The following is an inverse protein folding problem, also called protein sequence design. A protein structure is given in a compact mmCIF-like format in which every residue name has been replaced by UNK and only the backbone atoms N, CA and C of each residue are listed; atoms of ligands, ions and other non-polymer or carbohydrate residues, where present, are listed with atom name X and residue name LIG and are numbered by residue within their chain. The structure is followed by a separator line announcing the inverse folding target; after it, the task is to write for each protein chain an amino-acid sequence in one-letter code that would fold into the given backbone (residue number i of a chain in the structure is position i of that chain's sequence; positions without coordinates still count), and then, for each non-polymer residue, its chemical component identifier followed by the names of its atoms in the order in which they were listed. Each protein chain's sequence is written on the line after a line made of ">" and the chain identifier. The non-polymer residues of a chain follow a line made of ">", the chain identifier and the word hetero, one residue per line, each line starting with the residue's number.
data_IF_887432182912
#
_entry.id   IF_887432182912
#
_cell.length_a   1.000
_cell.length_b   1.000
_cell.length_c   1.000
_cell.angle_alpha   90.00
_cell.angle_beta   90.00
_cell.angle_gamma   90.00
#
_symmetry.space_group_name_H-M   'P 1'
#
loop_
_entity.id
_entity.type
_entity.pdbx_description
1 polymer ?
#
# COMPACT_ATOMS: atom_id res chain seq x y z
N UNK A 1 -2.72 -61.00 -64.71
CA UNK A 1 -1.49 -61.22 -65.30
C UNK A 1 -0.92 -60.91 -67.10
N UNK A 2 -0.23 -59.71 -67.00
CA UNK A 2 0.87 -59.20 -67.96
C UNK A 2 1.92 -60.05 -67.92
N UNK A 3 2.20 -60.92 -69.08
CA UNK A 3 3.45 -61.66 -69.44
C UNK A 3 4.06 -60.78 -70.49
N UNK A 4 4.08 -59.06 -69.71
CA UNK A 4 5.26 -58.41 -70.63
C UNK A 4 6.39 -57.84 -69.68
N UNK A 5 7.52 -58.67 -68.69
CA UNK A 5 9.05 -58.28 -68.13
C UNK A 5 8.88 -56.81 -68.02
N UNK A 6 8.11 -56.01 -68.07
CA UNK A 6 8.31 -54.90 -67.74
C UNK A 6 8.39 -54.03 -66.19
N UNK A 7 9.37 -53.58 -65.52
CA UNK A 7 9.18 -53.28 -63.82
C UNK A 7 9.52 -51.92 -63.89
N UNK A 8 8.30 -51.15 -63.55
CA UNK A 8 8.27 -50.04 -63.79
C UNK A 8 9.35 -49.68 -62.16
N UNK A 9 10.19 -48.65 -62.32
CA UNK A 9 11.06 -48.11 -61.14
C UNK A 9 10.80 -46.93 -61.29
N UNK A 10 9.98 -46.03 -59.78
CA UNK A 10 9.31 -45.27 -59.72
C UNK A 10 10.41 -44.68 -58.58
N UNK A 11 11.26 -44.08 -59.12
CA UNK A 11 12.48 -43.49 -57.79
C UNK A 11 11.90 -41.85 -57.58
N UNK A 12 11.27 -41.99 -56.38
CA UNK A 12 10.97 -40.43 -55.42
C UNK A 12 12.54 -40.23 -55.29
N UNK A 13 12.51 -38.82 -55.50
CA UNK A 13 13.69 -38.18 -54.65
C UNK A 13 13.36 -37.88 -53.17
N UNK A 14 13.66 -38.67 -52.21
CA UNK A 14 13.65 -38.73 -51.03
C UNK A 14 13.88 -36.88 -50.44
N UNK A 15 15.15 -36.68 -51.14
CA UNK A 15 15.89 -35.09 -50.49
C UNK A 15 14.23 -33.83 -51.35
N UNK A 16 13.57 -33.88 -52.13
CA UNK A 16 12.47 -32.92 -52.11
C UNK A 16 11.54 -33.03 -51.31
N UNK A 17 11.01 -34.07 -50.32
CA UNK A 17 10.04 -33.90 -49.10
C UNK A 17 10.85 -33.67 -47.77
N UNK A 18 12.25 -34.27 -47.72
CA UNK A 18 12.54 -33.77 -46.35
C UNK A 18 13.37 -32.46 -46.46
N UNK A 19 13.50 -31.14 -47.94
CA UNK A 19 13.77 -29.86 -47.51
C UNK A 19 12.54 -29.23 -47.33
N UNK A 20 11.45 -29.73 -47.68
CA UNK A 20 9.89 -28.83 -47.65
C UNK A 20 9.75 -28.86 -45.77
N UNK A 21 9.61 -29.93 -45.56
CA UNK A 21 8.97 -30.47 -44.07
C UNK A 21 10.30 -29.15 -42.99
N UNK A 22 11.50 -29.29 -43.32
CA UNK A 22 12.62 -28.51 -42.58
C UNK A 22 12.50 -27.50 -42.13
N UNK A 23 12.27 -26.59 -43.57
CA UNK A 23 12.24 -25.15 -43.80
C UNK A 23 10.49 -25.00 -42.77
N UNK A 24 9.58 -25.70 -42.67
CA UNK A 24 8.24 -25.77 -42.28
C UNK A 24 8.75 -25.75 -40.79
N UNK A 25 9.67 -26.66 -40.42
CA UNK A 25 9.23 -26.80 -38.69
C UNK A 25 10.24 -25.41 -38.34
N UNK A 26 11.12 -24.91 -38.96
CA UNK A 26 12.11 -23.97 -38.71
C UNK A 26 11.16 -22.25 -38.57
N UNK A 27 10.50 -22.04 -39.26
CA UNK A 27 9.40 -21.54 -39.50
C UNK A 27 8.42 -21.71 -38.29
N UNK A 28 7.99 -22.47 -37.99
CA UNK A 28 7.05 -22.55 -36.64
C UNK A 28 8.08 -22.36 -35.55
N UNK A 29 9.15 -22.73 -35.40
CA UNK A 29 9.72 -22.59 -34.37
C UNK A 29 9.93 -21.01 -34.20
N UNK A 30 10.18 -20.72 -35.26
CA UNK A 30 10.98 -18.52 -35.06
C UNK A 30 9.59 -18.24 -35.38
N UNK A 31 8.70 -18.59 -35.38
CA UNK A 31 6.92 -17.71 -35.22
C UNK A 31 6.80 -17.88 -33.71
N UNK A 32 6.75 -19.12 -32.65
CA UNK A 32 6.70 -19.50 -31.55
C UNK A 32 7.83 -18.87 -30.42
N UNK A 33 9.21 -18.57 -31.00
CA UNK A 33 10.40 -18.25 -30.37
C UNK A 33 9.49 -16.78 -30.37
N UNK A 34 9.19 -16.10 -31.29
CA UNK A 34 9.02 -14.57 -31.60
C UNK A 34 7.77 -14.41 -30.99
N UNK A 35 6.75 -14.66 -30.66
CA UNK A 35 5.16 -14.58 -29.65
C UNK A 35 5.92 -15.51 -28.47
N UNK A 36 6.57 -15.54 -28.09
CA UNK A 36 6.81 -15.61 -26.24
C UNK A 36 7.57 -14.86 -26.01
N UNK A 37 8.77 -14.13 -26.86
CA UNK A 37 9.34 -13.10 -26.96
C UNK A 37 8.64 -12.28 -26.83
N UNK A 38 7.76 -11.55 -27.68
CA UNK A 38 6.89 -10.21 -27.32
C UNK A 38 5.91 -10.20 -26.07
N UNK A 39 5.11 -11.79 -25.60
CA UNK A 39 4.51 -11.95 -24.51
C UNK A 39 5.77 -11.70 -23.60
N UNK A 40 6.72 -11.71 -23.71
CA UNK A 40 7.42 -11.61 -22.56
C UNK A 40 8.04 -10.09 -21.94
N UNK A 41 8.48 -9.43 -23.11
CA UNK A 41 8.88 -7.84 -23.20
C UNK A 41 6.98 -7.34 -22.73
N UNK A 42 5.95 -8.12 -23.36
CA UNK A 42 4.58 -7.32 -23.30
C UNK A 42 4.42 -7.41 -21.10
N UNK A 43 4.24 -8.44 -20.64
CA UNK A 43 4.81 -8.54 -19.51
C UNK A 43 5.67 -7.76 -18.93
N UNK A 44 6.71 -7.66 -18.78
CA UNK A 44 8.10 -6.52 -18.52
C UNK A 44 7.19 -5.18 -18.38
N UNK A 45 7.08 -4.88 -20.10
CA UNK A 45 6.67 -3.44 -19.66
C UNK A 45 5.48 -3.55 -19.06
N UNK A 46 4.40 -3.78 -18.95
CA UNK A 46 3.23 -3.87 -17.82
C UNK A 46 3.58 -4.06 -16.56
N UNK A 47 4.53 -4.90 -15.67
CA UNK A 47 5.07 -4.72 -14.49
C UNK A 47 6.05 -3.59 -14.09
N UNK A 48 6.88 -2.97 -14.96
CA UNK A 48 7.56 -1.66 -15.08
C UNK A 48 6.98 -0.34 -14.88
N UNK A 49 5.79 -0.52 -15.36
CA UNK A 49 4.50 0.92 -15.50
C UNK A 49 4.00 0.65 -14.42
N UNK A 50 3.48 -0.67 -13.71
CA UNK A 50 2.70 -0.73 -12.56
C UNK A 50 4.02 -0.60 -11.02
N UNK A 51 4.77 -0.71 -11.41
CA UNK A 51 6.22 -0.79 -9.81
C UNK A 51 6.29 0.94 -9.73
N UNK A 52 6.59 1.51 -11.73
CA UNK A 52 6.47 3.10 -11.62
C UNK A 52 5.59 3.98 -10.60
N UNK A 53 3.92 3.48 -11.00
CA UNK A 53 3.23 3.96 -10.62
C UNK A 53 3.05 3.96 -8.77
N UNK A 54 3.00 2.63 -8.27
CA UNK A 54 3.19 2.29 -6.89
C UNK A 54 4.40 2.77 -5.98
N UNK A 55 5.69 3.04 -7.24
CA UNK A 55 6.65 4.18 -6.12
C UNK A 55 6.52 5.86 -6.34
N UNK A 56 5.40 5.92 -7.09
CA UNK A 56 4.78 7.39 -6.98
C UNK A 56 4.36 7.69 -5.82
N UNK A 57 2.78 6.85 -5.93
CA UNK A 57 2.06 6.85 -4.89
C UNK A 57 2.89 6.79 -3.55
N UNK A 58 4.09 6.03 -3.62
CA UNK A 58 4.66 5.63 -2.05
C UNK A 58 5.42 6.95 -1.68
N UNK A 59 6.44 7.47 -2.49
CA UNK A 59 6.87 8.58 -2.74
C UNK A 59 6.11 9.91 -2.63
N UNK A 60 4.72 10.12 -2.86
CA UNK A 60 4.18 10.80 -2.44
C UNK A 60 3.81 11.15 -1.29
N UNK A 61 3.19 9.43 -0.71
CA UNK A 61 2.95 9.24 0.49
C UNK A 61 3.79 9.06 1.35
N UNK A 62 5.13 9.28 1.33
CA UNK A 62 5.93 9.73 2.11
C UNK A 62 6.20 10.88 2.35
N UNK A 63 6.35 11.85 1.32
CA UNK A 63 6.08 13.38 1.46
C UNK A 63 5.42 13.76 2.40
N UNK A 64 3.95 13.33 2.32
CA UNK A 64 3.02 13.65 2.63
C UNK A 64 3.11 13.11 4.36
N UNK A 65 3.58 11.77 4.28
CA UNK A 65 4.09 11.37 5.61
C UNK A 65 4.84 11.99 6.55
N UNK A 66 5.82 13.12 6.02
CA UNK A 66 7.02 13.63 6.74
C UNK A 66 6.63 14.69 7.48
N UNK A 67 5.23 15.06 7.27
CA UNK A 67 4.62 16.38 7.61
C UNK A 67 3.75 15.69 8.80
N UNK A 68 3.60 14.61 9.40
CA UNK A 68 3.44 13.64 10.16
C UNK A 68 4.22 12.99 11.14
N UNK A 69 4.88 13.76 11.85
CA UNK A 69 5.57 12.53 13.59
C UNK A 69 5.46 11.23 13.71
N UNK A 70 4.18 11.16 13.67
CA UNK A 70 2.96 9.62 13.76
C UNK A 70 2.11 9.68 13.50
N UNK A 71 1.83 8.30 12.96
CA UNK A 71 0.71 7.49 12.53
C UNK A 71 0.53 6.45 13.02
N UNK A 72 -0.99 6.03 13.40
CA UNK A 72 -1.65 5.02 13.87
C UNK A 72 -2.63 4.87 12.97
N UNK A 73 -2.43 3.48 12.78
CA UNK A 73 -3.70 2.44 12.39
C UNK A 73 -4.48 2.13 13.38
N UNK A 74 -5.94 2.51 13.42
CA UNK A 74 -6.85 1.80 14.77
C UNK A 74 -8.22 1.12 13.81
N UNK A 75 -8.15 0.08 14.03
CA UNK A 75 -8.97 -0.85 14.10
C UNK A 75 -10.51 -0.66 15.21
N UNK A 76 -11.07 -0.04 14.84
CA UNK A 76 -12.30 0.51 15.87
C UNK A 76 -13.10 -0.76 15.87
N UNK A 77 -12.76 -1.65 15.41
CA UNK A 77 -13.95 -2.65 15.61
C UNK A 77 -13.77 -3.66 16.98
N UNK A 78 -12.56 -4.11 16.06
CA UNK A 78 -11.31 -5.08 17.21
C UNK A 78 -10.89 -4.04 18.38
N UNK A 79 -10.72 -2.90 18.86
CA UNK A 79 -10.26 -2.02 19.76
C UNK A 79 -8.68 -2.34 19.69
N UNK A 80 -7.95 -2.71 18.52
CA UNK A 80 -6.64 -2.72 18.52
C UNK A 80 -5.67 -1.54 17.52
N UNK A 81 -4.83 -1.44 17.34
CA UNK A 81 -4.01 -0.34 16.90
C UNK A 81 -2.71 -0.86 16.24
N UNK A 82 -1.83 -0.22 15.26
CA UNK A 82 -0.71 -0.94 14.47
C UNK A 82 -0.02 0.55 14.36
N UNK A 83 1.34 0.96 14.71
CA UNK A 83 2.04 1.71 14.40
C UNK A 83 2.39 2.00 13.03
N UNK A 84 2.05 2.70 12.22
CA UNK A 84 3.24 3.13 10.79
C UNK A 84 3.97 3.62 10.62
N UNK A 85 4.18 4.80 11.51
CA UNK A 85 5.12 5.91 11.44
C UNK A 85 5.14 6.59 12.97
N UNK A 86 6.34 6.35 13.76
CA UNK A 86 6.64 7.38 14.59
C UNK A 86 7.87 7.45 14.93
N UNK A 87 8.78 9.03 15.13
CA UNK A 87 10.15 9.50 15.52
C UNK A 87 9.63 9.80 16.88
N UNK A 88 9.33 9.56 17.78
CA UNK A 88 8.61 9.85 19.36
C UNK A 88 9.43 9.25 20.25
N UNK A 89 9.79 9.53 21.31
CA UNK A 89 10.48 8.81 22.43
C UNK A 89 9.22 8.25 22.99
N UNK A 90 7.84 8.08 22.76
CA UNK A 90 6.97 7.62 23.08
C UNK A 90 7.20 5.74 22.25
N UNK A 91 8.12 5.67 21.75
CA UNK A 91 8.23 4.16 20.97
C UNK A 91 8.98 3.42 22.31
N UNK A 92 9.56 4.17 23.23
CA UNK A 92 10.09 3.08 24.35
C UNK A 92 9.36 2.70 25.41
N UNK A 93 8.21 3.32 25.15
CA UNK A 93 6.82 2.65 25.97
C UNK A 93 5.57 1.90 25.53
N UNK A 94 5.72 1.83 23.99
CA UNK A 94 4.58 1.59 23.35
C UNK A 94 4.59 0.49 22.05
N UNK A 95 4.11 -0.59 22.17
CA UNK A 95 4.50 -1.29 21.36
C UNK A 95 4.08 -1.04 19.87
N UNK A 96 4.34 -1.69 19.31
CA UNK A 96 4.14 -1.77 17.68
C UNK A 96 2.43 -1.88 17.13
N UNK A 97 1.83 -2.85 17.83
CA UNK A 97 0.57 -3.34 17.95
C UNK A 97 0.23 -3.52 19.31
N UNK A 98 -1.07 -3.18 19.77
CA UNK A 98 -1.95 -3.36 20.99
C UNK A 98 -3.03 -3.23 20.74
N UNK A 99 -3.90 -3.38 22.21
CA UNK A 99 -5.05 -2.70 22.48
C UNK A 99 -4.79 -1.14 22.13
N UNK A 100 -6.24 -0.62 21.81
CA UNK A 100 -6.13 1.34 21.50
C UNK A 100 -6.14 1.67 22.65
N UNK A 101 -6.97 0.95 24.08
CA UNK A 101 -6.86 2.31 25.10
C UNK A 101 -5.45 2.32 25.92
N UNK A 102 -4.40 1.66 25.11
CA UNK A 102 -3.38 1.39 25.84
C UNK A 102 -2.40 2.73 25.16
N UNK A 103 -3.11 2.77 24.14
CA UNK A 103 -2.45 3.91 23.00
C UNK A 103 -2.77 5.39 24.01
N UNK A 104 -4.17 5.60 23.58
CA UNK A 104 -4.95 6.13 23.93
C UNK A 104 -4.34 6.75 25.34
N UNK A 105 -4.59 6.26 26.09
CA UNK A 105 -3.95 6.28 27.57
C UNK A 105 -2.59 6.85 27.26
N UNK A 106 -1.44 6.49 27.02
CA UNK A 106 -0.24 6.79 26.78
C UNK A 106 -0.54 8.57 26.05
N UNK A 107 -1.20 8.75 24.94
CA UNK A 107 -1.02 10.06 24.16
C UNK A 107 -1.60 10.73 25.48
N UNK A 108 -2.69 10.18 26.09
CA UNK A 108 -3.58 11.29 27.14
C UNK A 108 -2.23 11.69 27.94
N UNK A 109 -0.84 10.76 28.71
CA UNK A 109 -0.52 10.95 30.07
C UNK A 109 0.41 11.96 29.18
N UNK A 110 1.09 12.42 27.91
CA UNK A 110 1.48 13.48 27.87
C UNK A 110 0.90 14.90 27.11
N UNK A 111 -0.23 14.95 27.42
CA UNK A 111 -1.16 15.74 26.76
C UNK A 111 -1.43 16.85 28.03
N UNK A 112 -1.71 18.10 27.99
CA UNK A 112 -2.43 18.81 29.33
C UNK A 112 -3.12 18.31 29.56
N UNK A 113 -2.99 18.39 31.32
CA UNK A 113 -3.91 17.66 31.89
C UNK A 113 -5.84 18.72 31.86
N UNK A 114 -5.06 20.21 31.18
CA UNK A 114 -7.40 20.72 30.86
C UNK A 114 -7.58 20.12 29.48
N UNK A 115 -6.86 19.88 28.40
CA UNK A 115 -7.25 19.58 27.56
C UNK A 115 -7.17 17.74 27.70
N UNK A 116 -6.58 17.06 28.40
CA UNK A 116 -6.70 15.54 28.59
C UNK A 116 -8.33 15.14 28.44
N UNK A 117 -9.47 15.63 29.24
CA UNK A 117 -10.81 15.00 29.11
C UNK A 117 -11.87 15.39 27.45
N UNK A 118 -11.03 16.63 26.60
CA UNK A 118 -11.35 16.92 25.44
C UNK A 118 -11.04 15.86 24.50
N UNK A 119 -9.48 15.28 25.13
CA UNK A 119 -9.01 14.65 23.68
C UNK A 119 -9.90 13.07 24.32
N UNK A 120 -9.67 12.40 24.90
CA UNK A 120 -10.24 11.14 25.61
C UNK A 120 -11.34 11.09 24.97
N UNK A 121 -12.61 12.37 24.96
CA UNK A 121 -14.07 12.57 24.55
C UNK A 121 -14.01 12.53 23.23
N UNK A 122 -12.59 12.93 22.61
CA UNK A 122 -12.66 12.71 21.04
C UNK A 122 -12.35 11.80 20.34
N UNK A 123 -11.41 11.27 20.94
CA UNK A 123 -10.52 9.91 20.40
C UNK A 123 -11.01 8.72 21.16
N UNK A 124 -12.08 8.52 21.97
CA UNK A 124 -12.77 7.25 21.76
C UNK A 124 -13.28 6.72 21.66
N UNK A 125 -12.92 5.04 21.52
CA UNK A 125 -13.43 3.96 20.25
C UNK A 125 -15.22 4.68 19.74
N UNK A 126 -15.87 5.17 20.88
CA UNK A 126 -17.13 5.15 21.07
C UNK A 126 -17.42 5.99 20.23
N UNK A 127 -16.55 7.52 20.44
CA UNK A 127 -16.76 8.70 19.60
C UNK A 127 -16.41 8.28 18.28
N UNK A 128 -15.21 7.36 17.64
CA UNK A 128 -14.83 7.15 16.61
C UNK A 128 -15.86 6.66 15.34
N UNK A 129 -16.33 5.28 16.14
CA UNK A 129 -17.66 4.46 15.78
C UNK A 129 -18.53 5.76 15.48
N UNK A 130 -18.92 6.17 16.28
CA UNK A 130 -20.12 7.47 16.39
C UNK A 130 -20.07 8.15 14.68
N UNK A 131 -18.65 9.00 14.97
CA UNK A 131 -18.34 9.76 14.10
C UNK A 131 -18.35 8.78 12.26
N UNK A 132 -17.72 7.96 12.22
CA UNK A 132 -17.47 6.70 11.16
C UNK A 132 -19.15 6.64 10.50
N UNK A 133 -20.08 6.35 11.03
CA UNK A 133 -21.69 6.11 11.44
C UNK A 133 -22.14 7.17 11.00
N UNK A 134 -21.84 8.27 10.98
CA UNK A 134 -22.33 9.61 10.68
C UNK A 134 -21.74 9.95 9.24
N UNK A 135 -20.46 8.89 8.51
CA UNK A 135 -19.86 10.05 7.16
C UNK A 135 -18.93 10.89 7.89
N UNK A 136 -18.43 11.25 8.51
CA UNK A 136 -17.83 12.07 9.25
C UNK A 136 -16.38 11.53 8.58
N UNK A 137 -15.43 12.00 7.78
CA UNK A 137 -14.41 11.62 7.12
C UNK A 137 -13.06 12.58 7.90
N UNK A 138 -12.86 13.18 8.49
CA UNK A 138 -11.79 13.80 9.05
C UNK A 138 -12.19 14.68 10.25
N UNK A 139 -11.78 14.14 11.39
CA UNK A 139 -12.15 15.01 12.51
C UNK A 139 -10.72 14.88 13.79
N UNK A 140 -10.78 15.94 14.17
CA UNK A 140 -9.35 16.51 14.90
C UNK A 140 -8.97 17.77 15.57
N UNK A 141 -8.29 17.98 16.58
CA UNK A 141 -7.97 19.34 17.01
C UNK A 141 -6.63 19.86 17.34
N UNK A 142 -6.75 20.92 18.09
CA UNK A 142 -4.81 21.27 18.40
C UNK A 142 -4.81 20.72 20.05
N UNK A 143 -4.45 20.26 20.26
CA UNK A 143 -4.03 19.65 21.72
C UNK A 143 -2.12 20.44 22.07
N UNK A 144 -2.00 20.58 23.63
CA UNK A 144 -0.16 20.90 23.89
C UNK A 144 -0.48 19.67 24.52
N UNK A 145 1.19 19.29 23.81
CA UNK A 145 1.38 17.83 24.36
C UNK A 145 3.06 18.35 24.77
N UNK A 146 3.18 17.52 25.65
CA UNK A 146 4.62 17.92 26.04
C UNK A 146 5.92 16.57 25.60
N UNK A 147 6.63 17.92 24.66
CA UNK A 147 7.65 17.18 24.67
C UNK A 147 9.68 17.60 25.88
N UNK A 148 9.83 16.39 26.23
CA UNK A 148 10.75 16.92 27.63
C UNK A 148 10.07 17.57 28.27
N UNK A 149 10.75 18.84 28.53
CA UNK A 149 10.46 19.65 29.56
C UNK A 149 9.40 20.68 28.78
N UNK A 150 9.14 20.85 27.70
CA UNK A 150 8.34 22.23 26.99
C UNK A 150 7.07 21.48 26.47
N UNK A 151 6.32 22.66 26.36
CA UNK A 151 4.90 22.02 25.81
C UNK A 151 4.81 22.87 24.37
N UNK A 152 4.25 21.54 23.20
CA UNK A 152 4.49 21.83 22.46
C UNK A 152 2.92 22.02 21.69
N UNK A 153 2.29 22.67 20.41
CA UNK A 153 1.01 22.36 20.13
C UNK A 153 1.02 21.18 18.77
N UNK A 154 0.24 20.44 18.95
CA UNK A 154 0.07 19.37 18.12
C UNK A 154 -0.97 19.13 17.60
N UNK A 155 -1.22 18.78 16.33
CA UNK A 155 -2.62 18.51 15.64
C UNK A 155 -2.73 17.24 15.56
N UNK A 156 -4.33 17.05 16.36
CA UNK A 156 -4.07 15.42 16.36
C UNK A 156 -5.60 15.09 15.43
N UNK A 157 -5.59 14.11 14.26
CA UNK A 157 -7.02 13.89 13.40
C UNK A 157 -6.79 12.56 13.21
N UNK A 158 -8.37 11.98 13.01
CA UNK A 158 -8.44 10.83 12.51
C UNK A 158 -8.99 11.26 11.37
N UNK A 159 -8.50 10.46 10.42
CA UNK A 159 -9.33 10.16 8.69
C UNK A 159 -9.52 8.85 8.76
N UNK A 160 -10.84 8.69 8.30
CA UNK A 160 -11.47 7.62 7.89
C UNK A 160 -12.27 7.91 6.22
N UNK A 161 -11.13 6.70 5.41
CA UNK A 161 -12.18 6.15 4.14
C UNK A 161 -12.65 5.13 3.56
N UNK A 162 -14.08 5.04 3.47
CA UNK A 162 -14.99 3.75 3.74
C UNK A 162 -14.58 3.03 2.46
N UNK A 163 -13.69 3.57 1.26
CA UNK A 163 -13.44 3.16 0.12
C UNK A 163 -12.22 2.63 -0.04
N UNK A 164 -11.61 2.53 0.87
CA UNK A 164 -10.02 2.31 1.58
C UNK A 164 -10.23 1.32 2.84
N UNK A 165 -10.59 1.32 3.75
CA UNK A 165 -10.75 1.03 4.50
C UNK A 165 -11.48 0.62 5.52
N UNK A 166 -12.76 -0.24 5.55
CA UNK A 166 -14.07 -0.01 6.33
C UNK A 166 -14.02 0.12 7.57
N UNK A 167 -13.30 -0.85 8.37
CA UNK A 167 -13.32 -1.16 9.63
C UNK A 167 -12.12 -0.38 10.59
N UNK A 168 -11.20 0.96 9.85
CA UNK A 168 -9.99 1.05 10.47
C UNK A 168 -10.03 2.76 10.36
N UNK A 169 -9.01 3.86 11.11
CA UNK A 169 -9.08 4.64 10.67
C UNK A 169 -7.57 4.82 11.24
N UNK A 170 -7.26 6.12 10.06
CA UNK A 170 -5.71 6.65 10.92
C UNK A 170 -5.67 7.75 11.35
N UNK A 171 -5.05 7.89 12.87
CA UNK A 171 -4.61 9.07 13.64
C UNK A 171 -3.21 9.49 13.17
N UNK A 172 -3.30 10.67 12.65
CA UNK A 172 -2.43 11.40 12.42
C UNK A 172 -2.06 12.18 13.46
N UNK A 173 -0.77 12.53 13.91
CA UNK A 173 -0.23 13.67 14.75
C UNK A 173 0.90 14.95 13.74
N UNK A 174 0.58 16.04 13.70
CA UNK A 174 1.47 16.97 13.17
C UNK A 174 2.10 17.77 14.21
N UNK A 175 3.29 18.28 14.20
CA UNK A 175 3.64 19.62 15.06
C UNK A 175 2.62 20.91 14.74
N UNK A 176 2.48 21.66 15.57
CA UNK A 176 1.55 23.03 14.45
C UNK A 176 2.28 24.47 15.40
N UNK A 177 3.51 23.92 16.60
CA UNK A 177 3.47 24.59 17.02
C UNK A 177 4.17 26.11 16.64
N UNK A 178 5.24 25.80 15.71
CA UNK A 178 5.46 26.55 14.64
C UNK A 178 4.74 27.12 14.23
N UNK A 179 3.20 27.30 13.80
CA UNK A 179 2.10 27.41 12.95
C UNK A 179 1.55 28.34 14.23
N UNK A 180 1.19 28.04 15.14
CA UNK A 180 0.18 28.73 16.43
C UNK A 180 1.26 30.14 17.05
N UNK A 181 2.56 29.74 16.80
CA UNK A 181 3.54 30.89 17.33
C UNK A 181 3.63 32.09 16.55
N UNK A 182 2.96 32.01 15.48
CA UNK A 182 2.98 33.29 14.05
C UNK A 182 2.04 33.32 14.00
N UNK A 183 0.64 33.26 14.18
CA UNK A 183 -1.07 34.15 14.16
C UNK A 183 -1.03 34.28 15.95
#
# INVERSE_FOLDING_TARGET
>A
TMENGWTVMMTIPINSILIGERNTVVYVIAATAAVTFLALAFMSVRDAVRSRRMKRADDTAHMLGDSFYAIYRVNFVDGTYETFKTYDNLQSNIPRCGAYSQLLEAICSVVRPRTFRLLEESFSLESIRQRVAQGIADHGGDYQRRFGDTYRWVNIRTLYNPELIRDEVILCFRDVDAEKRRG
#
